data_IF_774018327803
#
_entry.id   IF_774018327803
#
_cell.length_a   1.000
_cell.length_b   1.000
_cell.length_c   1.000
_cell.angle_alpha   90.00
_cell.angle_beta   90.00
_cell.angle_gamma   90.00
#
_symmetry.space_group_name_H-M   'P 1'
#
loop_
_entity.id
_entity.type
_entity.pdbx_description
1 polymer ?
#
# COMPACT_ATOMS: atom_id res chain seq x y z
N UNK A 1 -0.91 -10.36 -8.20
CA UNK A 1 -1.18 -11.49 -7.37
C UNK A 1 -2.45 -12.41 -7.65
N UNK A 2 -2.29 -13.90 -6.78
CA UNK A 2 -3.28 -15.12 -7.07
C UNK A 2 -3.70 -15.18 -5.87
N UNK A 3 -4.97 -15.23 -5.84
CA UNK A 3 -5.48 -15.59 -4.71
C UNK A 3 -6.85 -16.40 -4.79
N UNK A 4 -6.83 -17.70 -3.88
CA UNK A 4 -7.90 -18.99 -4.21
C UNK A 4 -8.48 -18.55 -2.92
N UNK A 5 -10.19 -18.39 -2.91
CA UNK A 5 -10.77 -18.58 -1.86
C UNK A 5 -11.54 -19.96 -2.00
N UNK A 6 -11.72 -20.23 -0.78
CA UNK A 6 -12.18 -21.98 -0.61
C UNK A 6 -13.45 -22.33 0.27
N UNK A 7 -14.16 -22.40 -0.32
CA UNK A 7 -15.58 -23.18 0.60
C UNK A 7 -15.85 -24.22 0.57
N UNK A 8 -16.55 -25.38 0.97
CA UNK A 8 -17.41 -26.35 0.88
C UNK A 8 -17.88 -26.72 -1.16
N UNK A 9 -19.28 -25.99 -0.62
CA UNK A 9 -20.16 -25.92 -2.27
C UNK A 9 -19.50 -25.02 -3.70
N UNK A 10 -18.53 -24.16 -3.41
CA UNK A 10 -18.20 -23.30 -4.19
C UNK A 10 -19.35 -22.50 -4.75
N UNK A 11 -20.60 -22.04 -4.18
CA UNK A 11 -21.66 -21.85 -4.96
C UNK A 11 -22.39 -20.59 -4.15
N UNK A 12 -22.20 -19.99 -2.65
CA UNK A 12 -22.55 -18.93 -2.02
C UNK A 12 -21.06 -18.00 -1.54
N UNK A 13 -20.57 -18.39 -0.37
CA UNK A 13 -19.27 -17.35 0.52
C UNK A 13 -18.35 -17.25 -0.74
N UNK A 14 -17.88 -17.87 -0.73
CA UNK A 14 -16.80 -17.96 -2.16
C UNK A 14 -16.65 -17.48 -3.37
N UNK A 15 -17.74 -17.48 -3.88
CA UNK A 15 -18.29 -16.75 -5.04
C UNK A 15 -18.60 -15.56 -4.92
N UNK A 16 -19.05 -14.90 -3.90
CA UNK A 16 -19.16 -13.81 -3.19
C UNK A 16 -18.05 -13.00 -3.09
N UNK A 17 -17.34 -13.24 -2.19
CA UNK A 17 -15.64 -13.24 -1.99
C UNK A 17 -15.23 -13.07 -3.08
N UNK A 18 -15.01 -13.62 -3.78
CA UNK A 18 -14.21 -13.42 -5.84
C UNK A 18 -14.77 -12.44 -6.17
N UNK A 19 -16.25 -12.48 -6.41
CA UNK A 19 -16.63 -11.35 -7.23
C UNK A 19 -16.59 -9.87 -6.03
N UNK A 20 -16.32 -9.72 -4.95
CA UNK A 20 -15.62 -8.66 -3.74
C UNK A 20 -14.12 -8.36 -4.46
N UNK A 21 -13.12 -9.07 -4.10
CA UNK A 21 -12.11 -8.80 -4.47
C UNK A 21 -11.48 -8.52 -6.00
N UNK A 22 -11.79 -9.08 -6.87
CA UNK A 22 -12.60 -8.94 -8.36
C UNK A 22 -13.04 -7.07 -8.28
N UNK A 23 -13.69 -6.60 -7.72
CA UNK A 23 -14.33 -5.22 -7.82
C UNK A 23 -13.05 -4.39 -6.78
N UNK A 24 -12.74 -4.78 -6.23
CA UNK A 24 -11.81 -3.97 -5.42
C UNK A 24 -10.62 -3.34 -6.08
N UNK A 25 -10.11 -4.57 -7.07
CA UNK A 25 -8.71 -4.11 -7.69
C UNK A 25 -8.78 -5.28 -9.00
N UNK A 26 -8.72 -4.84 -10.08
CA UNK A 26 -9.25 -5.75 -11.43
C UNK A 26 -7.62 -6.26 -11.64
N UNK A 27 -6.57 -5.84 -10.98
CA UNK A 27 -5.18 -6.29 -10.90
C UNK A 27 -4.82 -7.68 -10.67
N UNK A 28 -5.83 -8.25 -9.77
CA UNK A 28 -5.49 -9.62 -8.77
C UNK A 28 -6.17 -10.11 -9.79
N UNK A 29 -5.68 -11.79 -9.71
CA UNK A 29 -6.14 -12.64 -10.33
C UNK A 29 -6.39 -13.34 -9.08
N UNK A 30 -8.17 -13.57 -9.25
CA UNK A 30 -8.91 -13.95 -8.09
C UNK A 30 -9.16 -15.30 -8.40
N UNK A 31 -9.60 -16.28 -7.89
CA UNK A 31 -10.14 -17.62 -7.81
C UNK A 31 -10.96 -18.26 -7.07
N UNK A 32 -12.36 -18.59 -7.02
CA UNK A 32 -12.93 -19.75 -6.29
C UNK A 32 -12.67 -21.23 -6.51
N UNK A 33 -13.05 -21.83 -5.53
CA UNK A 33 -12.97 -23.46 -5.28
C UNK A 33 -14.13 -24.09 -4.01
N UNK A 34 -13.96 -25.43 -4.24
CA UNK A 34 -14.90 -26.10 -2.76
C UNK A 34 -14.32 -27.35 -3.12
N UNK A 35 -14.04 -28.17 -2.21
CA UNK A 35 -14.09 -29.59 -2.34
C UNK A 35 -15.25 -30.68 -2.79
N UNK A 36 -16.22 -30.31 -2.59
CA UNK A 36 -17.82 -30.60 -3.00
C UNK A 36 -18.81 -29.76 -3.93
N UNK A 37 -18.15 -29.21 -4.91
CA UNK A 37 -18.36 -27.92 -5.25
C UNK A 37 -20.35 -28.35 -6.07
N UNK A 38 -21.30 -27.19 -5.78
CA UNK A 38 -22.12 -27.54 -6.33
C UNK A 38 -22.60 -27.69 -7.59
N UNK A 39 -23.87 -28.14 -8.77
CA UNK A 39 -23.93 -27.79 -9.81
C UNK A 39 -23.68 -26.24 -10.47
N UNK A 40 -24.09 -25.22 -9.55
CA UNK A 40 -24.36 -23.94 -10.07
C UNK A 40 -24.02 -23.11 -8.60
N UNK A 41 -23.82 -21.92 -9.42
CA UNK A 41 -23.46 -20.36 -8.26
C UNK A 41 -25.09 -20.35 -7.68
N UNK A 42 -25.35 -20.46 -6.30
CA UNK A 42 -26.43 -19.91 -5.77
C UNK A 42 -27.02 -19.26 -5.89
N UNK A 43 -28.55 -19.08 -6.70
CA UNK A 43 -29.23 -17.68 -6.79
C UNK A 43 -29.94 -16.74 -6.07
N UNK A 44 -29.85 -16.89 -4.54
CA UNK A 44 -29.55 -15.57 -3.80
C UNK A 44 -28.15 -15.31 -3.52
N UNK A 45 -26.94 -15.99 -4.11
CA UNK A 45 -26.22 -15.42 -4.01
C UNK A 45 -25.64 -14.11 -4.87
N UNK A 46 -26.21 -14.56 -6.32
CA UNK A 46 -26.43 -13.92 -7.58
C UNK A 46 -27.46 -12.64 -7.34
N UNK A 47 -28.57 -12.53 -6.75
CA UNK A 47 -28.96 -11.89 -6.83
C UNK A 47 -28.37 -10.60 -5.50
N UNK A 48 -28.00 -11.01 -4.65
CA UNK A 48 -27.31 -10.42 -3.25
C UNK A 48 -26.49 -9.71 -4.11
N UNK A 49 -25.71 -10.12 -5.04
CA UNK A 49 -24.30 -9.86 -5.45
C UNK A 49 -24.67 -8.57 -6.56
N UNK A 50 -26.08 -8.92 -7.72
CA UNK A 50 -26.33 -7.69 -7.83
C UNK A 50 -26.96 -6.53 -7.55
N UNK A 51 -27.72 -6.63 -6.33
CA UNK A 51 -27.85 -5.55 -5.27
C UNK A 51 -27.30 -4.82 -5.46
N UNK A 52 -25.51 -5.04 -5.02
CA UNK A 52 -24.47 -3.74 -5.11
C UNK A 52 -23.94 -3.80 -6.45
N UNK A 53 -24.42 -3.91 -7.38
CA UNK A 53 -23.80 -3.94 -8.87
C UNK A 53 -22.45 -4.78 -9.41
N UNK A 54 -22.27 -5.92 -8.24
CA UNK A 54 -21.15 -7.09 -8.72
C UNK A 54 -22.14 -8.29 -9.60
N UNK A 55 -21.52 -8.89 -10.96
CA UNK A 55 -22.54 -9.52 -11.00
C UNK A 55 -21.60 -11.23 -11.28
N UNK A 56 -22.25 -11.93 -10.65
CA UNK A 56 -21.39 -13.55 -10.58
C UNK A 56 -22.52 -14.78 -11.03
N UNK A 57 -23.27 -13.77 -11.83
CA UNK A 57 -23.96 -15.00 -12.58
C UNK A 57 -23.30 -15.79 -13.26
N UNK A 58 -22.31 -15.44 -14.16
CA UNK A 58 -21.16 -16.17 -15.13
C UNK A 58 -20.72 -17.13 -14.57
N UNK A 59 -20.17 -16.95 -13.07
CA UNK A 59 -19.52 -17.84 -12.57
C UNK A 59 -19.64 -19.36 -12.41
N UNK A 60 -18.81 -20.33 -12.01
CA UNK A 60 -19.27 -21.86 -11.97
C UNK A 60 -18.66 -22.25 -11.11
N UNK A 61 -18.97 -22.78 -10.30
CA UNK A 61 -18.54 -24.05 -9.11
C UNK A 61 -17.28 -24.81 -10.29
N UNK A 62 -16.22 -24.83 -8.67
CA UNK A 62 -14.80 -25.59 -9.56
C UNK A 62 -14.35 -26.33 -8.38
N UNK A 63 -14.19 -27.73 -8.61
CA UNK A 63 -13.53 -28.70 -7.39
C UNK A 63 -12.09 -28.24 -7.37
N UNK A 64 -11.52 -27.88 -6.02
CA UNK A 64 -10.44 -27.43 -5.29
C UNK A 64 -8.91 -28.20 -6.53
N UNK A 65 -9.30 -29.39 -6.42
CA UNK A 65 -8.19 -30.79 -7.07
C UNK A 65 -7.71 -29.66 -8.44
N UNK A 66 -8.40 -28.84 -9.25
CA UNK A 66 -7.63 -28.59 -10.19
C UNK A 66 -6.56 -27.13 -10.14
N UNK A 67 -6.50 -26.93 -8.65
CA UNK A 67 -5.94 -25.56 -8.05
C UNK A 67 -4.13 -26.87 -7.65
N UNK A 68 -4.46 -27.56 -7.27
CA UNK A 68 -3.21 -28.16 -6.05
C UNK A 68 -1.78 -28.35 -6.75
N UNK A 69 -1.83 -28.29 -8.15
CA UNK A 69 -0.46 -28.01 -8.71
C UNK A 69 -0.17 -26.88 -9.11
N UNK A 70 -0.99 -25.34 -8.59
CA UNK A 70 -0.46 -24.08 -8.61
C UNK A 70 0.05 -23.56 -7.67
N UNK A 71 0.75 -22.52 -8.09
CA UNK A 71 1.17 -21.87 -6.88
C UNK A 71 0.76 -20.23 -6.29
N UNK A 72 0.54 -20.18 -5.10
CA UNK A 72 -0.48 -19.38 -5.02
C UNK A 72 0.00 -18.36 -3.86
N UNK A 73 -0.10 -16.68 -3.60
CA UNK A 73 0.28 -15.73 -3.13
C UNK A 73 -0.88 -16.24 -1.69
N UNK A 74 -1.98 -16.52 -2.01
CA UNK A 74 -2.94 -15.74 -0.48
C UNK A 74 -4.11 -17.78 -1.03
N UNK A 75 -4.45 -18.19 0.03
CA UNK A 75 -5.15 -19.34 -0.24
C UNK A 75 -6.44 -18.86 1.13
N UNK A 76 -7.31 -18.07 0.99
CA UNK A 76 -8.32 -18.30 1.88
C UNK A 76 -9.38 -19.09 2.56
N UNK A 77 -10.28 -19.78 3.20
CA UNK A 77 -10.95 -20.32 3.45
C UNK A 77 -12.25 -19.48 4.35
N UNK A 78 -13.07 -20.17 3.88
CA UNK A 78 -14.75 -18.88 4.27
C UNK A 78 -15.69 -19.82 5.06
N UNK A 79 -15.35 -20.92 5.51
CA UNK A 79 -16.20 -21.59 6.13
C UNK A 79 -16.43 -21.46 7.82
N UNK A 80 -17.80 -21.53 8.29
CA UNK A 80 -18.03 -20.41 9.43
C UNK A 80 -17.81 -21.50 10.83
N UNK A 81 -17.47 -22.60 10.39
CA UNK A 81 -17.25 -23.47 12.08
C UNK A 81 -15.54 -24.81 12.28
N UNK A 82 -16.13 -25.11 13.56
CA UNK A 82 -15.24 -26.37 13.60
C UNK A 82 -15.38 -27.81 12.91
N UNK A 83 -17.06 -27.88 12.59
CA UNK A 83 -18.21 -28.97 11.95
C UNK A 83 -17.83 -28.80 10.45
N UNK A 84 -17.86 -27.73 9.71
CA UNK A 84 -16.89 -27.86 8.81
C UNK A 84 -15.72 -28.15 8.31
N UNK A 85 -15.36 -29.11 7.51
CA UNK A 85 -13.63 -30.24 7.48
C UNK A 85 -13.67 -28.65 6.05
N UNK A 86 -12.73 -27.95 6.42
CA UNK A 86 -11.92 -27.40 5.98
C UNK A 86 -11.03 -28.00 5.00
N UNK A 87 -11.15 -27.49 3.85
CA UNK A 87 -10.25 -28.37 2.66
C UNK A 87 -9.14 -28.39 2.62
N UNK A 88 -8.40 -29.69 3.39
CA UNK A 88 -6.66 -29.37 3.50
C UNK A 88 -6.08 -29.35 1.59
N UNK A 89 -5.95 -27.94 1.65
CA UNK A 89 -5.39 -27.67 0.34
C UNK A 89 -3.71 -28.05 0.47
N UNK A 90 -3.11 -28.59 -0.02
CA UNK A 90 -1.82 -29.03 -0.43
C UNK A 90 -0.94 -28.65 -1.30
N UNK A 91 -1.72 -27.80 -2.29
CA UNK A 91 -0.68 -27.18 -2.68
C UNK A 91 0.05 -25.76 -2.42
N UNK A 92 1.16 -25.84 -3.32
CA UNK A 92 1.93 -24.49 -2.38
C UNK A 92 1.63 -23.28 -2.49
N UNK A 93 1.64 -22.78 -1.02
CA UNK A 93 1.13 -21.42 -0.72
C UNK A 93 1.66 -20.87 0.00
N UNK A 94 2.08 -19.37 -0.45
CA UNK A 94 2.75 -18.32 0.72
C UNK A 94 1.94 -17.87 1.34
N UNK A 95 0.74 -17.54 1.95
CA UNK A 95 -0.08 -17.15 2.91
C UNK A 95 -1.87 -18.20 2.97
N UNK A 96 -1.73 -18.53 4.09
CA UNK A 96 -3.04 -19.49 4.65
C UNK A 96 -4.02 -18.70 5.22
N UNK A 97 -4.68 -18.05 4.84
CA UNK A 97 -6.05 -17.63 6.09
C UNK A 97 -7.04 -18.17 6.25
N UNK A 98 -8.16 -17.99 7.01
CA UNK A 98 -9.37 -18.38 7.90
C UNK A 98 -10.32 -16.72 8.08
N UNK A 99 -10.84 -16.76 7.25
CA UNK A 99 -12.18 -15.63 7.31
C UNK A 99 -13.55 -16.45 7.41
N UNK A 100 -14.05 -16.98 8.21
CA UNK A 100 -14.99 -17.54 8.60
C UNK A 100 -16.52 -16.90 8.63
N UNK A 101 -17.58 -17.18 7.99
CA UNK A 101 -18.83 -17.01 7.52
C UNK A 101 -19.87 -17.74 7.32
N UNK A 102 -21.16 -17.69 8.18
CA UNK A 102 -22.29 -18.32 8.07
C UNK A 102 -22.68 -19.16 6.53
N UNK A 103 -23.48 -19.97 6.51
CA UNK A 103 -23.85 -20.46 5.03
C UNK A 103 -25.15 -20.20 5.08
N UNK A 104 -25.35 -19.10 4.33
CA UNK A 104 -27.27 -18.50 4.03
C UNK A 104 -28.16 -19.63 2.91
N UNK A 105 -27.27 -20.45 2.60
CA UNK A 105 -27.94 -21.33 2.46
C UNK A 105 -28.81 -22.30 2.88
N UNK A 106 -28.23 -22.31 4.37
CA UNK A 106 -28.59 -23.47 5.64
C UNK A 106 -30.65 -22.22 6.19
N UNK A 107 -30.71 -21.18 5.72
CA UNK A 107 -31.51 -20.61 6.10
C UNK A 107 -32.73 -20.88 5.87
N UNK A 108 -33.50 -21.15 6.34
CA UNK A 108 -35.33 -21.61 6.79
C UNK A 108 -36.08 -20.79 6.94
N UNK A 109 -37.37 -20.09 6.56
CA UNK A 109 -38.32 -19.54 6.82
C UNK A 109 -39.17 -18.64 5.37
N UNK A 110 -39.27 -17.49 5.82
CA UNK A 110 -39.84 -16.77 4.60
C UNK A 110 -38.64 -16.18 3.67
N UNK A 111 -39.35 -16.00 2.48
CA UNK A 111 -38.33 -15.82 1.70
C UNK A 111 -37.62 -14.33 1.57
N UNK A 112 -38.61 -13.59 2.26
CA UNK A 112 -37.81 -12.12 2.97
C UNK A 112 -36.27 -12.22 3.93
N UNK A 113 -37.25 -13.77 5.15
CA UNK A 113 -35.75 -13.82 5.73
C UNK A 113 -35.03 -14.72 5.31
N UNK A 114 -35.24 -15.56 4.37
CA UNK A 114 -33.96 -16.18 3.48
C UNK A 114 -33.47 -14.75 2.69
N UNK A 115 -33.78 -14.03 1.87
CA UNK A 115 -33.22 -12.84 1.58
C UNK A 115 -32.34 -12.12 2.32
N UNK A 116 -32.85 -11.74 3.37
CA UNK A 116 -32.16 -10.81 4.43
C UNK A 116 -30.93 -11.65 4.68
N UNK A 117 -30.86 -13.32 5.21
CA UNK A 117 -29.40 -13.77 5.46
C UNK A 117 -28.61 -13.85 4.55
N UNK A 118 -28.96 -13.96 2.94
CA UNK A 118 -27.86 -13.49 1.88
C UNK A 118 -27.39 -12.51 2.03
N UNK A 119 -27.95 -11.34 2.32
CA UNK A 119 -27.49 -9.70 2.07
C UNK A 119 -26.53 -9.77 3.34
N UNK A 120 -27.23 -10.19 4.81
CA UNK A 120 -26.36 -9.79 5.79
C UNK A 120 -24.91 -11.01 5.94
N UNK A 121 -24.89 -12.09 5.29
CA UNK A 121 -23.80 -13.00 4.88
C UNK A 121 -22.70 -12.07 3.64
N UNK A 122 -23.22 -11.45 2.49
CA UNK A 122 -22.75 -10.50 1.31
C UNK A 122 -22.16 -9.01 2.34
N UNK A 123 -22.88 -8.65 2.94
CA UNK A 123 -22.45 -7.29 3.37
C UNK A 123 -21.16 -7.67 4.87
N UNK A 124 -21.34 -8.49 5.37
CA UNK A 124 -20.28 -9.25 6.30
C UNK A 124 -18.81 -9.68 5.07
N UNK A 125 -19.11 -10.20 4.41
CA UNK A 125 -18.12 -10.40 3.67
C UNK A 125 -17.27 -9.39 2.92
N UNK A 126 -17.97 -8.52 2.53
CA UNK A 126 -17.97 -7.18 2.00
C UNK A 126 -16.96 -6.64 2.66
N UNK A 127 -17.48 -6.29 4.27
CA UNK A 127 -16.28 -5.56 5.17
C UNK A 127 -15.37 -6.44 5.43
N UNK A 128 -15.39 -7.24 6.12
CA UNK A 128 -14.00 -8.68 5.55
C UNK A 128 -12.75 -8.56 4.73
N UNK A 129 -13.46 -8.98 3.49
CA UNK A 129 -12.42 -8.52 2.35
C UNK A 129 -12.20 -7.84 2.04
N UNK A 130 -12.82 -6.47 2.44
CA UNK A 130 -12.22 -5.14 2.64
C UNK A 130 -11.40 -4.94 3.38
N UNK A 131 -11.30 -5.06 4.31
CA UNK A 131 -10.76 -4.92 5.72
C UNK A 131 -8.81 -5.71 5.42
N UNK A 132 -9.14 -7.17 4.67
CA UNK A 132 -8.54 -8.14 4.41
C UNK A 132 -7.48 -7.46 3.17
N UNK A 133 -8.07 -6.70 2.76
CA UNK A 133 -7.89 -5.97 0.88
C UNK A 133 -7.03 -4.59 1.20
N UNK A 134 -7.78 -3.95 2.48
CA UNK A 134 -7.12 -2.87 2.73
C UNK A 134 -5.36 -3.39 3.63
N UNK A 135 -5.49 -4.49 4.26
CA UNK A 135 -4.26 -4.29 5.22
C UNK A 135 -2.85 -5.25 4.80
N UNK A 136 -3.98 -6.20 4.02
CA UNK A 136 -2.61 -7.68 3.28
C UNK A 136 -2.11 -6.95 1.61
N UNK A 137 -3.50 -6.49 1.19
CA UNK A 137 -2.96 -6.18 -0.36
C UNK A 137 -2.76 -4.84 -0.81
N UNK A 138 -3.23 -4.08 -0.15
CA UNK A 138 -3.11 -2.60 -0.31
C UNK A 138 -2.07 -2.39 -0.22
N UNK A 139 -1.05 -1.72 -1.33
CA UNK A 139 -0.19 -0.76 -1.03
C UNK A 139 0.11 0.59 -0.76
N UNK A 140 1.26 1.41 -0.14
CA UNK A 140 0.95 2.54 0.06
C UNK A 140 2.08 3.52 -0.92
N UNK A 141 1.47 4.49 -1.22
CA UNK A 141 2.00 5.33 -2.07
C UNK A 141 2.62 6.60 -0.53
N UNK A 142 3.59 6.19 -1.15
CA UNK A 142 5.02 7.10 -0.19
C UNK A 142 5.14 8.42 -0.85
N UNK A 143 5.22 9.45 -0.63
CA UNK A 143 5.18 10.97 -0.86
C UNK A 143 6.30 11.90 0.09
N UNK A 144 7.30 11.51 -1.09
CA UNK A 144 8.52 12.17 -0.87
C UNK A 144 8.28 13.80 -1.14
N UNK A 145 7.89 14.73 -0.58
CA UNK A 145 8.12 16.16 -0.85
C UNK A 145 9.45 16.71 -0.76
N UNK A 146 9.72 18.12 -1.86
CA UNK A 146 11.13 18.31 -1.79
C UNK A 146 10.78 19.60 -3.10
N UNK A 147 11.73 20.76 -3.04
CA UNK A 147 11.96 21.63 -4.16
C UNK A 147 12.89 20.81 -5.16
N UNK A 148 13.37 19.35 -4.84
CA UNK A 148 13.99 19.26 -5.78
C UNK A 148 15.43 20.07 -6.80
N UNK A 149 16.32 21.48 -5.76
CA UNK A 149 16.64 21.81 -6.47
C UNK A 149 18.30 22.32 -6.90
N UNK A 150 18.89 20.98 -7.43
CA UNK A 150 18.68 20.30 -8.21
C UNK A 150 17.92 19.08 -7.42
N UNK A 151 17.37 17.75 -8.05
CA UNK A 151 17.67 16.44 -7.74
C UNK A 151 19.03 16.03 -8.27
N UNK A 152 19.12 15.02 -7.03
CA UNK A 152 20.67 14.71 -6.75
C UNK A 152 20.87 13.00 -6.41
N UNK A 153 22.07 12.37 -6.17
CA UNK A 153 21.99 11.05 -6.04
C UNK A 153 21.46 10.67 -4.59
N UNK A 154 21.51 11.54 -3.67
CA UNK A 154 21.33 11.50 -2.50
C UNK A 154 19.57 11.42 -2.42
N UNK A 155 18.95 12.09 -3.28
CA UNK A 155 17.27 11.90 -3.67
C UNK A 155 16.79 10.44 -4.13
N UNK A 156 18.01 10.05 -5.35
CA UNK A 156 17.72 8.82 -5.49
C UNK A 156 18.22 7.18 -4.82
N UNK A 157 18.81 7.54 -3.65
CA UNK A 157 19.57 6.85 -3.17
C UNK A 157 18.18 6.15 -2.15
N UNK A 158 17.84 7.35 -1.23
CA UNK A 158 16.34 6.83 -0.60
C UNK A 158 15.46 6.68 -1.02
N UNK A 159 15.13 7.06 -2.39
CA UNK A 159 13.66 7.02 -3.29
C UNK A 159 13.75 5.66 -3.49
N UNK A 160 14.89 5.03 -3.96
CA UNK A 160 15.12 3.55 -4.79
C UNK A 160 15.21 2.65 -3.46
N UNK A 161 15.21 2.90 -1.98
CA UNK A 161 15.31 2.31 -0.78
C UNK A 161 14.36 2.41 -0.53
N UNK A 162 13.45 3.05 -0.69
CA UNK A 162 12.05 2.77 -0.37
C UNK A 162 11.25 2.46 -1.12
N UNK A 163 11.19 2.40 -2.29
CA UNK A 163 10.80 1.64 -3.61
C UNK A 163 10.70 0.12 -3.33
N UNK A 164 11.88 -0.12 -2.64
CA UNK A 164 12.46 -1.95 -2.29
C UNK A 164 11.77 -2.27 -1.31
N UNK A 165 10.77 -1.18 -0.41
CA UNK A 165 10.20 -1.71 0.66
C UNK A 165 9.17 -2.50 0.21
N UNK A 166 8.58 -3.81 0.35
CA UNK A 166 7.75 -4.57 0.12
C UNK A 166 5.96 -4.54 -0.01
N UNK A 167 5.78 -3.57 1.56
CA UNK A 167 4.74 -2.57 1.16
C UNK A 167 4.30 -1.49 0.50
N UNK A 168 5.40 -1.06 -0.18
CA UNK A 168 4.99 0.25 -1.18
C UNK A 168 4.78 -0.35 -2.28
N UNK A 169 4.12 0.73 -2.91
CA UNK A 169 3.51 0.48 -4.10
C UNK A 169 3.73 1.68 -5.05
N UNK A 170 3.85 2.49 -4.64
CA UNK A 170 4.45 4.03 -5.13
C UNK A 170 5.39 4.72 -3.96
N UNK A 171 6.35 5.51 -4.95
CA UNK A 171 6.86 6.73 -4.75
C UNK A 171 6.50 8.03 -5.31
N UNK A 172 5.76 8.91 -4.67
CA UNK A 172 5.39 9.86 -5.23
C UNK A 172 6.33 10.75 -5.20
N UNK A 173 7.51 11.56 -5.75
CA UNK A 173 7.40 12.68 -5.67
C UNK A 173 7.08 14.14 -6.09
N UNK A 174 6.33 14.60 -4.74
CA UNK A 174 5.85 15.91 -4.74
C UNK A 174 6.59 17.05 -5.00
N UNK A 175 6.60 17.79 -6.14
CA UNK A 175 7.70 19.01 -6.44
C UNK A 175 6.87 20.49 -5.98
N UNK A 176 7.73 20.63 -4.74
CA UNK A 176 7.30 21.95 -4.29
C UNK A 176 7.75 23.49 -5.07
N UNK A 177 7.08 24.15 -5.68
CA UNK A 177 7.30 25.22 -6.21
C UNK A 177 7.89 26.42 -5.93
N UNK A 178 7.53 26.25 -4.44
CA UNK A 178 8.02 27.22 -3.33
C UNK A 178 7.72 26.65 -2.10
N UNK A 179 9.07 26.58 -1.16
CA UNK A 179 9.26 26.23 0.07
C UNK A 179 8.48 27.53 1.18
N UNK A 180 7.47 27.38 1.52
CA UNK A 180 6.94 28.75 2.71
C UNK A 180 7.87 28.80 3.97
N UNK A 181 8.74 28.48 3.82
CA UNK A 181 9.80 28.90 4.63
C UNK A 181 11.36 29.28 4.36
N UNK A 182 11.78 29.02 2.74
CA UNK A 182 13.06 29.24 2.39
C UNK A 182 12.55 30.61 1.51
N UNK A 183 13.50 31.64 1.52
CA UNK A 183 13.78 33.27 1.12
C UNK A 183 13.32 32.73 -0.96
N UNK A 184 12.96 33.54 -1.72
CA UNK A 184 12.75 33.02 -2.82
C UNK A 184 13.88 33.02 -3.97
N UNK A 185 14.95 34.07 -3.39
CA UNK A 185 15.85 34.62 -4.72
C UNK A 185 17.10 33.23 -4.69
N UNK A 186 16.98 31.85 -4.72
CA UNK A 186 17.69 31.21 -5.20
C UNK A 186 17.49 29.97 -5.69
N UNK A 187 15.91 29.85 -6.15
CA UNK A 187 14.83 28.76 -7.08
C UNK A 187 15.26 29.07 -8.09
N UNK A 188 15.50 27.58 -9.03
CA UNK A 188 15.23 27.65 -10.65
C UNK A 188 13.85 27.62 -10.80
N UNK A 189 13.38 28.03 -11.53
CA UNK A 189 12.04 28.28 -12.21
C UNK A 189 11.59 26.69 -12.15
N UNK A 190 9.89 27.00 -11.37
CA UNK A 190 9.17 25.85 -10.83
C UNK A 190 8.93 24.72 -12.15
N UNK A 191 8.83 25.64 -13.53
CA UNK A 191 8.44 24.25 -14.41
C UNK A 191 9.42 23.66 -15.25
N UNK A 192 11.35 24.57 -15.10
CA UNK A 192 12.12 23.75 -15.45
C UNK A 192 12.24 22.98 -14.84
N UNK A 193 12.77 22.65 -12.91
CA UNK A 193 12.59 21.87 -11.59
C UNK A 193 11.46 20.44 -12.07
N UNK A 194 10.28 20.63 -12.90
CA UNK A 194 9.14 20.25 -13.03
C UNK A 194 9.73 19.29 -14.41
N UNK A 195 10.05 19.69 -15.22
CA UNK A 195 10.84 18.66 -16.50
C UNK A 195 11.75 17.72 -16.19
N UNK A 196 13.04 18.19 -15.10
CA UNK A 196 13.80 17.61 -14.83
C UNK A 196 13.52 16.30 -13.91
N UNK A 197 12.63 16.76 -13.15
CA UNK A 197 11.65 15.54 -12.28
C UNK A 197 10.99 14.72 -13.02
N UNK A 198 10.65 14.89 -14.42
CA UNK A 198 9.77 14.09 -15.34
C UNK A 198 10.52 13.30 -15.89
N UNK A 199 11.66 13.88 -16.08
CA UNK A 199 12.51 13.35 -16.85
C UNK A 199 13.73 11.84 -15.95
N UNK A 200 13.66 12.66 -14.23
CA UNK A 200 14.20 11.59 -13.31
C UNK A 200 13.91 10.62 -13.12
N UNK A 201 11.93 10.81 -12.76
CA UNK A 201 11.17 9.72 -12.86
C UNK A 201 11.04 8.74 -13.89
N UNK A 202 11.23 8.94 -15.33
CA UNK A 202 11.51 8.24 -16.15
C UNK A 202 12.60 7.62 -16.22
N UNK A 203 13.89 7.56 -15.67
CA UNK A 203 15.28 7.12 -15.64
C UNK A 203 15.03 6.36 -14.19
N UNK A 204 14.65 6.74 -13.57
CA UNK A 204 14.13 5.44 -11.97
C UNK A 204 13.74 4.40 -12.37
N UNK A 205 12.38 4.63 -13.28
CA UNK A 205 11.57 3.46 -13.80
C UNK A 205 12.46 2.94 -14.81
N UNK A 206 13.27 2.94 -15.54
CA UNK A 206 13.45 2.38 -16.65
C UNK A 206 14.54 1.18 -16.56
N UNK A 207 15.68 1.80 -14.87
CA UNK A 207 16.92 1.47 -14.50
C UNK A 207 15.93 0.04 -13.78
N UNK A 208 14.76 -0.23 -13.32
CA UNK A 208 14.54 -1.51 -13.15
C UNK A 208 14.71 -0.93 -11.49
N UNK A 209 13.91 -1.72 -10.26
CA UNK A 209 13.78 -1.28 -8.74
C UNK A 209 14.87 -2.70 -8.42
N UNK A 210 15.94 -2.51 -7.56
CA UNK A 210 16.84 -3.41 -6.98
C UNK A 210 16.04 -4.17 -6.56
N UNK A 211 15.49 -5.58 -7.23
CA UNK A 211 14.94 -6.36 -6.27
C UNK A 211 16.07 -7.33 -5.80
N UNK A 212 16.64 -6.67 -4.06
CA UNK A 212 17.34 -7.52 -3.38
C UNK A 212 16.06 -8.66 -2.95
N UNK A 213 16.23 -9.34 -3.00
CA UNK A 213 15.60 -10.82 -1.88
C UNK A 213 16.26 -9.91 -0.67
N UNK A 214 14.99 -9.21 -0.03
CA UNK A 214 16.12 -8.65 1.21
C UNK A 214 15.25 -9.68 2.20
N UNK A 215 15.76 -10.55 2.91
CA UNK A 215 15.49 -11.01 4.49
C UNK A 215 14.78 -10.14 5.17
N UNK A 216 14.16 -10.74 6.10
CA UNK A 216 13.56 -10.05 7.37
C UNK A 216 14.50 -9.45 7.99
N UNK A 217 15.35 -10.15 8.24
CA UNK A 217 16.96 -9.57 8.58
C UNK A 217 17.55 -8.19 8.08
N UNK A 218 17.66 -8.10 7.09
CA UNK A 218 17.89 -7.12 6.10
C UNK A 218 17.26 -6.16 6.15
N UNK A 219 16.19 -5.89 6.63
CA UNK A 219 15.23 -4.98 6.76
C UNK A 219 15.30 -3.77 7.77
N UNK A 220 16.05 -4.47 8.98
CA UNK A 220 16.32 -3.31 10.17
C UNK A 220 15.26 -2.82 10.48
N UNK A 221 13.92 -2.83 10.11
CA UNK A 221 12.33 -2.55 10.46
C UNK A 221 11.98 -3.95 10.03
N UNK A 222 10.81 -4.28 11.45
CA UNK A 222 9.52 -4.52 11.26
C UNK A 222 8.74 -4.85 9.89
N UNK A 223 8.61 -5.58 9.77
CA UNK A 223 8.71 -6.14 8.27
C UNK A 223 7.06 -5.91 7.75
N UNK A 224 6.46 -5.38 9.17
CA UNK A 224 4.93 -5.26 9.15
C UNK A 224 4.65 -4.30 8.16
N UNK A 225 3.35 -4.21 7.63
CA UNK A 225 3.20 -2.52 7.06
C UNK A 225 3.01 -1.53 8.40
N UNK A 226 3.21 -0.26 8.22
CA UNK A 226 3.05 1.06 9.21
C UNK A 226 1.74 0.74 10.06
N UNK A 227 0.23 0.24 9.30
CA UNK A 227 -0.74 0.03 9.85
C UNK A 227 -1.27 -0.83 10.56
N UNK A 228 -0.03 -1.91 11.03
CA UNK A 228 -0.61 -2.79 11.65
C UNK A 228 0.40 -3.42 13.01
N UNK A 229 0.73 -1.68 13.19
CA UNK A 229 1.57 -1.86 14.37
C UNK A 229 0.78 -1.10 15.39
N UNK A 230 -0.09 -1.44 16.54
CA UNK A 230 -0.17 -0.84 17.80
C UNK A 230 1.09 -1.42 18.28
N UNK A 231 1.44 -0.39 19.74
CA UNK A 231 2.66 -1.04 20.36
C UNK A 231 2.01 -2.45 20.86
N UNK A 232 1.09 -2.72 21.13
CA UNK A 232 0.98 -4.55 21.86
C UNK A 232 0.92 -5.74 20.65
N UNK A 233 1.02 -5.75 19.13
CA UNK A 233 0.84 -6.54 18.43
C UNK A 233 1.90 -7.09 18.05
N UNK A 234 3.05 -6.42 18.33
CA UNK A 234 4.53 -6.89 17.60
C UNK A 234 5.71 -8.55 18.08
N UNK A 235 4.60 -8.94 18.91
CA UNK A 235 4.84 -10.44 19.50
C UNK A 235 5.00 -11.47 18.51
N UNK A 236 4.66 -11.53 17.64
CA UNK A 236 3.84 -12.86 16.60
C UNK A 236 3.92 -13.10 15.43
N UNK A 237 3.98 -12.17 15.07
CA UNK A 237 4.24 -12.46 13.30
C UNK A 237 5.20 -12.53 12.63
N UNK A 238 6.02 -13.79 12.18
CA UNK A 238 6.44 -13.69 10.99
C UNK A 238 5.87 -13.81 9.46
N UNK A 239 5.63 -12.30 9.25
CA UNK A 239 4.71 -11.87 7.94
C UNK A 239 5.47 -12.07 7.02
N UNK A 240 6.46 -12.94 6.27
CA UNK A 240 6.66 -12.85 5.15
C UNK A 240 6.19 -11.70 4.01
N UNK A 241 6.91 -10.96 3.22
CA UNK A 241 6.38 -9.44 2.65
C UNK A 241 6.60 -9.58 1.53
N UNK A 242 5.42 -9.99 0.23
CA UNK A 242 5.71 -9.99 -1.27
C UNK A 242 5.90 -9.14 -1.64
N UNK A 243 7.57 -9.00 -1.97
CA UNK A 243 8.82 -7.63 -2.73
C UNK A 243 7.01 -7.13 -4.10
N UNK A 244 6.78 -5.68 -3.74
CA UNK A 244 6.07 -5.30 -4.98
C UNK A 244 7.77 -4.42 -5.39
N UNK A 245 6.83 -4.56 -6.69
CA UNK A 245 7.86 -3.11 -7.29
C UNK A 245 6.96 -2.07 -7.83
N UNK A 246 8.06 -0.99 -6.40
CA UNK A 246 7.16 0.18 -6.30
C UNK A 246 7.52 0.94 -7.50
N UNK A 247 6.45 2.22 -8.27
CA UNK A 247 6.57 2.73 -9.44
C UNK A 247 7.19 3.65 -9.04
N UNK A 248 7.62 4.71 -9.81
CA UNK A 248 8.47 6.11 -9.23
C UNK A 248 7.10 7.36 -10.10
N UNK A 249 6.79 8.02 -9.41
CA UNK A 249 5.90 8.80 -10.23
C UNK A 249 6.06 10.16 -9.26
N UNK A 250 5.49 11.37 -10.03
CA UNK A 250 5.85 12.95 -9.92
C UNK A 250 4.97 13.37 -9.72
N UNK A 251 4.41 14.34 -9.12
CA UNK A 251 3.21 15.18 -8.92
C UNK A 251 3.80 16.64 -8.70
N UNK A 252 2.74 17.71 -9.28
CA UNK A 252 3.06 18.94 -9.50
C UNK A 252 1.82 19.16 -8.57
N UNK A 253 1.12 18.78 -7.88
CA UNK A 253 -0.59 18.98 -7.42
C UNK A 253 0.00 20.55 -6.31
N UNK A 254 1.02 20.59 -5.51
CA UNK A 254 1.33 21.81 -4.75
C UNK A 254 1.32 22.96 -6.10
N UNK A 255 1.55 22.95 -7.25
CA UNK A 255 1.37 23.82 -8.15
C UNK A 255 -0.35 24.57 -8.62
N UNK A 256 -1.52 24.03 -7.81
CA UNK A 256 -2.43 23.82 -8.15
C UNK A 256 -3.45 23.86 -6.78
N UNK A 257 -2.72 24.59 -5.84
CA UNK A 257 -3.18 24.68 -4.76
C UNK A 257 -3.05 26.13 -4.25
N UNK A 258 -3.98 26.36 -3.36
CA UNK A 258 -4.10 27.96 -2.60
C UNK A 258 -2.75 27.85 -2.08
N UNK A 259 -1.86 28.61 -1.51
CA UNK A 259 -0.73 29.06 -1.11
C UNK A 259 -1.85 29.41 0.87
N UNK A 260 -1.23 29.11 2.06
CA UNK A 260 -0.15 28.36 1.83
C UNK A 260 0.05 26.82 1.81
N UNK A 261 0.94 26.60 0.95
CA UNK A 261 1.43 25.31 0.71
C UNK A 261 1.68 24.56 1.66
N UNK A 262 1.10 24.06 2.80
CA UNK A 262 1.30 23.45 3.91
C UNK A 262 1.06 21.75 3.70
N UNK A 263 2.11 21.17 3.94
CA UNK A 263 2.42 19.97 3.80
C UNK A 263 0.89 19.10 4.02
N UNK A 264 0.31 19.56 5.40
CA UNK A 264 -1.37 19.10 6.02
C UNK A 264 -2.12 19.39 4.87
N UNK A 265 -2.13 20.22 4.01
CA UNK A 265 -3.12 20.95 2.96
C UNK A 265 -2.87 19.88 1.69
N UNK A 266 -1.77 20.00 1.67
CA UNK A 266 -1.31 18.75 0.05
C UNK A 266 -2.32 17.71 0.42
N UNK A 267 -1.68 17.01 2.23
CA UNK A 267 -1.97 15.52 2.59
C UNK A 267 -3.77 15.35 2.59
N UNK A 268 -4.46 16.15 2.95
CA UNK A 268 -6.11 16.48 2.67
C UNK A 268 -6.24 16.27 2.06
N UNK A 269 -5.72 16.90 0.56
CA UNK A 269 -6.35 17.39 -0.35
C UNK A 269 -5.79 16.24 -1.28
N UNK A 270 -4.94 15.46 -1.24
CA UNK A 270 -4.78 13.92 -1.90
C UNK A 270 -5.64 13.04 -1.10
N UNK A 271 -5.83 12.84 -0.09
CA UNK A 271 -6.64 12.01 1.00
C UNK A 271 -7.82 11.96 0.28
N UNK A 272 -8.88 12.93 -0.04
CA UNK A 272 -10.08 13.84 -0.23
C UNK A 272 -10.27 13.13 -1.82
N UNK A 273 -9.47 13.21 -2.73
CA UNK A 273 -9.27 13.39 -4.16
C UNK A 273 -9.39 11.73 -4.34
N UNK A 274 -8.22 11.34 -3.75
CA UNK A 274 -7.91 9.64 -3.77
C UNK A 274 -8.53 8.98 -2.48
N UNK A 275 -9.89 8.49 -2.34
CA UNK A 275 -10.21 7.99 -1.29
C UNK A 275 -9.67 6.52 -1.13
N UNK A 276 -9.27 5.95 -1.81
CA UNK A 276 -8.80 4.49 -2.54
C UNK A 276 -7.00 4.70 -2.38
N UNK A 277 -6.67 5.67 -2.23
CA UNK A 277 -5.34 5.47 -2.05
C UNK A 277 -4.82 5.62 -0.69
N UNK A 278 -3.85 5.14 -0.14
CA UNK A 278 -2.97 5.52 0.94
C UNK A 278 -1.78 5.75 1.05
N UNK A 279 -1.80 6.90 2.08
CA UNK A 279 -0.64 8.03 1.93
C UNK A 279 0.41 7.82 3.08
N UNK A 280 1.53 7.88 2.88
CA UNK A 280 2.48 7.67 3.94
C UNK A 280 3.23 8.66 3.81
N UNK A 281 4.24 10.01 4.67
CA UNK A 281 4.83 10.41 4.21
C UNK A 281 6.46 10.12 4.67
N UNK A 282 6.95 10.37 3.83
CA UNK A 282 8.69 10.38 3.99
C UNK A 282 9.27 11.45 4.31
N UNK A 283 10.31 11.66 5.15
CA UNK A 283 11.23 12.82 5.32
C UNK A 283 12.49 12.53 6.06
N UNK A 284 13.26 13.36 6.49
CA UNK A 284 14.84 12.84 6.82
C UNK A 284 14.46 12.82 8.46
N UNK A 285 15.17 12.69 9.25
CA UNK A 285 15.37 13.21 10.47
C UNK A 285 15.85 14.23 11.45
N UNK A 286 16.29 15.06 10.50
CA UNK A 286 16.12 16.28 10.64
C UNK A 286 14.86 17.06 11.27
N UNK A 287 13.53 16.61 10.03
CA UNK A 287 12.47 16.91 10.12
C UNK A 287 11.67 16.64 11.30
N UNK A 288 11.49 15.23 11.81
CA UNK A 288 10.85 14.62 12.28
C UNK A 288 10.81 15.22 14.12
N UNK A 289 12.16 15.75 14.55
CA UNK A 289 11.71 16.54 15.84
C UNK A 289 11.10 18.04 15.90
N UNK A 290 11.10 18.82 14.79
CA UNK A 290 10.46 20.01 14.14
C UNK A 290 9.06 19.74 13.77
N UNK A 291 8.67 17.90 13.62
CA UNK A 291 7.30 18.25 13.11
C UNK A 291 6.02 18.94 13.68
N UNK A 292 5.73 19.01 15.19
CA UNK A 292 4.61 19.54 15.98
C UNK A 292 4.80 21.12 15.48
N UNK A 293 6.02 21.62 15.14
CA UNK A 293 6.17 23.23 14.57
C UNK A 293 5.65 23.73 13.15
N UNK A 294 5.22 22.27 12.42
CA UNK A 294 4.75 22.37 10.84
C UNK A 294 3.29 22.93 11.46
N UNK A 295 2.86 23.50 10.41
CA UNK A 295 0.77 23.81 10.22
C UNK A 295 0.46 22.22 10.73
N UNK A 296 -0.44 22.25 11.59
CA UNK A 296 -1.38 20.76 12.11
C UNK A 296 -0.18 19.40 12.25
N UNK A 297 0.95 20.06 12.49
CA UNK A 297 2.17 18.72 12.62
C UNK A 297 1.54 17.67 13.39
N UNK A 298 0.75 17.66 14.34
CA UNK A 298 0.29 16.51 15.50
C UNK A 298 -0.87 15.91 14.36
N UNK A 299 -1.17 16.82 14.04
CA UNK A 299 -2.55 16.16 13.33
C UNK A 299 -2.23 15.21 11.86
N UNK A 300 -0.74 15.61 11.64
CA UNK A 300 -0.20 14.69 10.52
C UNK A 300 0.43 13.76 11.07
N UNK A 301 0.99 13.32 12.14
CA UNK A 301 1.26 12.44 12.90
C UNK A 301 0.69 11.26 12.97
N UNK A 302 -1.02 11.46 13.98
CA UNK A 302 -1.59 10.99 13.99
C UNK A 302 -2.32 10.45 12.81
N UNK A 303 -2.46 10.96 11.94
CA UNK A 303 -3.53 10.30 10.81
C UNK A 303 -2.58 9.46 9.74
N UNK A 304 -1.34 10.09 9.40
CA UNK A 304 -0.52 9.46 7.81
C UNK A 304 0.57 8.73 8.98
N UNK A 305 0.82 7.29 8.37
CA UNK A 305 2.24 7.31 8.81
C UNK A 305 3.62 7.80 8.13
N UNK A 306 4.41 7.75 8.93
CA UNK A 306 5.41 8.74 8.75
C UNK A 306 6.86 7.94 8.57
N UNK A 307 7.78 7.43 7.87
CA UNK A 307 8.93 7.16 7.23
C UNK A 307 9.54 8.29 7.46
N UNK A 308 11.04 7.98 8.23
CA UNK A 308 11.74 8.62 8.47
C UNK A 308 13.35 7.87 8.40
N UNK A 309 14.24 8.74 6.94
CA UNK A 309 15.44 8.10 6.99
C UNK A 309 16.40 8.52 7.60
N UNK A 310 17.97 8.71 8.15
CA UNK A 310 18.51 8.93 8.87
C UNK A 310 19.57 10.13 8.25
N UNK A 311 19.58 11.15 9.11
CA UNK A 311 20.63 12.44 9.10
C UNK A 311 21.66 12.40 10.06
N UNK A 312 22.97 12.43 9.22
CA UNK A 312 23.86 13.10 10.36
C UNK A 312 23.67 13.68 11.28
N UNK A 313 24.42 13.86 12.69
CA UNK A 313 24.03 14.79 13.04
C UNK A 313 22.58 13.97 14.75
N UNK A 314 21.94 13.56 13.62
CA UNK A 314 20.69 13.58 14.71
C UNK A 314 20.51 11.80 14.88
N UNK A 315 20.02 11.46 16.12
CA UNK A 315 19.34 10.48 16.96
C UNK A 315 18.41 9.98 16.09
N UNK A 316 17.98 9.45 14.62
CA UNK A 316 16.93 9.32 14.18
C UNK A 316 15.76 8.70 14.68
N UNK A 317 16.65 7.19 14.99
CA UNK A 317 15.94 6.17 15.68
C UNK A 317 15.29 6.71 17.06
N UNK A 318 15.99 7.13 18.18
CA UNK A 318 15.60 7.90 19.32
C UNK A 318 14.21 8.41 19.17
N UNK A 319 14.28 9.36 17.93
CA UNK A 319 13.15 10.33 17.94
C UNK A 319 12.09 9.74 16.69
N UNK A 320 12.48 8.61 16.26
CA UNK A 320 11.42 7.84 15.70
C UNK A 320 10.36 7.11 16.73
N UNK A 321 11.15 6.76 17.62
CA UNK A 321 10.57 5.63 18.91
C UNK A 321 9.65 6.64 19.87
N UNK A 322 10.33 8.14 19.92
CA UNK A 322 8.94 8.90 20.88
C UNK A 322 8.37 9.45 20.06
N UNK A 323 8.05 9.71 18.73
CA UNK A 323 7.11 10.55 17.85
C UNK A 323 6.00 9.75 17.43
N UNK A 324 6.57 7.97 17.12
CA UNK A 324 5.63 6.87 16.53
C UNK A 324 5.92 6.84 15.57
N UNK A 325 7.13 7.00 14.93
CA UNK A 325 7.23 7.29 13.14
C UNK A 325 8.34 6.05 12.94
N UNK A 326 8.35 5.54 11.73
CA UNK A 326 8.68 4.46 11.46
C UNK A 326 10.39 5.07 10.62
N UNK A 327 11.25 4.76 11.16
CA UNK A 327 12.73 4.74 10.74
C UNK A 327 12.92 3.71 9.73
N UNK A 328 13.40 4.21 9.05
CA UNK A 328 13.78 3.55 7.93
C UNK A 328 15.58 3.22 7.84
N UNK A 329 16.00 2.58 7.27
CA UNK A 329 17.95 2.41 6.93
C UNK A 329 18.16 2.56 5.87
N UNK A 330 17.84 4.12 5.59
CA UNK A 330 18.04 4.78 3.92
C UNK A 330 19.71 4.88 3.68
N UNK A 331 20.22 4.49 2.94
CA UNK A 331 21.97 4.95 2.78
C UNK A 331 21.38 6.21 2.82
N UNK A 332 22.51 6.72 3.93
CA UNK A 332 22.83 8.70 3.88
C UNK A 332 24.35 8.94 2.51
N UNK A 333 23.83 9.55 2.10
CA UNK A 333 24.29 10.11 1.01
C UNK A 333 24.64 11.20 1.11
N UNK A 334 26.27 11.92 1.57
CA UNK A 334 26.50 13.29 2.15
C UNK A 334 26.59 14.03 0.64
N UNK A 335 25.28 14.57 0.55
CA UNK A 335 25.38 15.79 -0.84
C UNK A 335 23.74 16.42 -0.60
N UNK A 336 23.88 17.49 -0.38
CA UNK A 336 22.91 18.55 -0.71
C UNK A 336 22.51 19.40 -1.67
N UNK A 337 21.30 19.67 -2.39
CA UNK A 337 21.43 20.79 -3.41
C UNK A 337 21.67 22.29 -2.95
N UNK A 338 21.88 22.87 -2.03
CA UNK A 338 22.92 23.55 -1.61
C UNK A 338 24.32 23.24 -1.63
N UNK A 339 25.32 22.44 -1.34
CA UNK A 339 26.28 22.13 -1.97
C UNK A 339 26.52 22.31 -2.96
N UNK A 340 25.73 21.26 -3.97
CA UNK A 340 25.13 21.22 -5.73
C UNK A 340 25.29 22.66 -6.60
N UNK A 341 24.71 23.23 -5.67
CA UNK A 341 24.84 24.71 -6.30
C UNK A 341 25.52 26.05 -6.06
N UNK A 342 26.48 25.41 -5.21
CA UNK A 342 27.66 26.09 -4.33
C UNK A 342 28.78 25.68 -5.82
N UNK A 343 28.89 24.57 -5.53
CA UNK A 343 30.01 24.20 -6.44
C UNK A 343 29.80 24.46 -8.11
N UNK A 344 28.25 24.66 -8.76
CA UNK A 344 28.31 24.78 -10.15
C UNK A 344 28.31 26.00 -10.00
N UNK A 345 28.03 27.18 -8.80
CA UNK A 345 28.75 28.54 -8.78
C UNK A 345 30.10 29.35 -9.13
N UNK A 346 30.80 27.93 -8.31
CA UNK A 346 32.09 28.10 -8.83
C UNK A 346 33.04 27.39 -9.69
N UNK A 347 32.63 26.98 -10.92
CA UNK A 347 32.47 26.30 -12.29
C UNK A 347 32.97 24.78 -11.75
N UNK A 348 32.66 24.32 -10.70
CA UNK A 348 33.05 22.81 -10.24
C UNK A 348 32.21 21.84 -11.16
N UNK A 349 32.82 20.56 -11.68
CA UNK A 349 32.22 19.70 -12.42
C UNK A 349 31.05 18.68 -11.30
N UNK A 350 29.56 19.37 -11.81
CA UNK A 350 29.22 18.40 -10.47
C UNK A 350 27.69 17.26 -11.08
N UNK A 351 28.58 16.84 -12.09
CA UNK A 351 27.61 15.53 -13.13
C UNK A 351 27.82 14.23 -12.26
N UNK A 352 28.71 14.08 -11.50
CA UNK A 352 28.05 12.83 -10.92
C UNK A 352 27.72 12.87 -9.59
N UNK A 353 27.66 14.31 -9.00
CA UNK A 353 26.31 14.45 -7.84
C UNK A 353 25.05 14.33 -8.16
N UNK A 354 24.21 14.88 -9.80
CA UNK A 354 23.12 15.16 -10.25
C UNK A 354 23.13 13.56 -10.70
N UNK A 355 21.50 13.25 -10.69
CA UNK A 355 20.76 11.81 -11.14
C UNK A 355 20.38 12.13 -12.31
#
# INVERSE_FOLDING_TARGET
MKILVLCTGNSCRSQMAHGFLESFDKSLKVFSAGTKPAAQVNPGAVMAMQEVGIDISGHKPKNVEKYLGEEWDYVITVCGGANESCPAFTGKVKHRLHIGFDDPSKATGTDEFIRSEFRRVRDEIQEKFLDFYRKEIKGVTVLYFGSFNPFHIGHAAVAKFVAGLPWVEELCFVLSPKNPIKESNTLQDANERWKDLQRVVAKLNAEKPLSKEMTAQDCGVQGSPPWRVTASEVADSAAIITCREAKFTASDVEFHLEPPLYTYNTLEYLSNNFPDKRFALLMGGDNIDILHKWYRGEEIIAKYPILVYPREGVDTKALCLEKGAIFIDAPQVDVSSTQIRNMQSAGEDVSKLRY
#
